data_IF_088891755944
#
_entry.id   IF_088891755944
#
_cell.length_a   1.000
_cell.length_b   1.000
_cell.length_c   1.000
_cell.angle_alpha   90.00
_cell.angle_beta   90.00
_cell.angle_gamma   90.00
#
_symmetry.space_group_name_H-M   'P 1'
#
loop_
_entity.id
_entity.type
_entity.pdbx_description
1 polymer ?
#
# COMPACT_ATOMS: atom_id res chain seq x y z
N UNK A 1 -8.52 26.11 -10.45
CA UNK A 1 -8.62 24.09 -10.08
C UNK A 1 -8.09 23.93 -8.96
N UNK A 2 -8.49 23.85 -7.82
CA UNK A 2 -6.82 22.95 -7.05
C UNK A 2 -7.24 21.71 -6.89
N UNK A 3 -5.93 21.16 -7.20
CA UNK A 3 -6.23 19.22 -7.14
C UNK A 3 -5.19 18.98 -5.81
N UNK A 4 -5.66 17.90 -5.12
CA UNK A 4 -4.55 17.50 -4.22
C UNK A 4 -4.74 15.72 -3.74
N UNK A 5 -3.84 14.82 -3.88
CA UNK A 5 -4.19 13.55 -3.77
C UNK A 5 -2.78 12.84 -2.97
N UNK A 6 -3.19 12.58 -1.62
CA UNK A 6 -1.94 11.86 -0.93
C UNK A 6 -2.25 11.27 -0.09
N UNK A 7 -2.32 9.89 -0.09
CA UNK A 7 -2.98 8.98 0.90
C UNK A 7 -2.07 8.02 2.20
N UNK A 8 -1.67 8.22 3.14
CA UNK A 8 -0.55 8.19 3.68
C UNK A 8 -1.16 6.24 4.95
N UNK A 9 -1.17 5.18 4.79
CA UNK A 9 -1.36 4.42 5.63
C UNK A 9 -0.54 3.58 6.55
N UNK A 10 -0.74 2.90 7.41
CA UNK A 10 0.31 1.68 7.99
C UNK A 10 -0.83 0.72 8.32
N UNK A 11 -0.93 0.08 8.19
CA UNK A 11 -1.09 -1.59 8.20
C UNK A 11 -0.10 -3.20 8.00
N UNK A 12 -1.04 -3.81 8.14
CA UNK A 12 -0.74 -5.37 8.39
C UNK A 12 -0.77 -6.14 6.70
N UNK A 13 0.08 -6.72 6.50
CA UNK A 13 -0.94 -7.20 5.11
C UNK A 13 -1.37 -8.57 5.24
N UNK A 14 -2.14 -9.12 4.18
CA UNK A 14 -3.74 -9.69 4.59
C UNK A 14 -3.17 -11.04 4.25
N UNK A 15 -2.35 -10.51 3.10
CA UNK A 15 -1.47 -11.97 2.49
C UNK A 15 -0.62 -11.92 1.34
N UNK A 16 0.26 -12.72 1.01
CA UNK A 16 1.29 -12.55 0.58
C UNK A 16 1.69 -11.63 -0.57
N UNK A 17 2.66 -10.85 -1.06
CA UNK A 17 2.53 -9.41 -2.24
C UNK A 17 2.82 -10.70 -3.59
N UNK A 18 1.61 -10.32 -4.13
CA UNK A 18 1.39 -10.68 -5.67
C UNK A 18 2.42 -9.46 -6.66
N UNK A 19 3.31 -10.79 -7.27
CA UNK A 19 4.30 -10.01 -8.04
C UNK A 19 3.99 -10.33 -9.60
N UNK A 20 3.55 -9.46 -10.62
CA UNK A 20 3.62 -9.56 -11.58
C UNK A 20 4.38 -8.67 -12.79
N UNK A 21 4.80 -9.35 -14.16
CA UNK A 21 4.99 -8.47 -15.26
C UNK A 21 4.11 -8.04 -16.03
N UNK A 22 4.16 -7.07 -16.62
CA UNK A 22 3.63 -6.48 -17.64
C UNK A 22 3.93 -7.00 -18.98
N UNK A 23 3.35 -6.90 -20.23
CA UNK A 23 3.87 -7.05 -21.43
C UNK A 23 4.71 -6.45 -21.83
N UNK A 24 4.67 -5.19 -21.36
CA UNK A 24 5.63 -3.98 -21.60
C UNK A 24 6.89 -4.21 -20.45
N UNK A 25 6.77 -5.55 -19.88
CA UNK A 25 8.23 -5.93 -18.82
C UNK A 25 8.24 -4.92 -17.32
N UNK A 26 7.46 -4.10 -17.13
CA UNK A 26 7.27 -3.18 -15.80
C UNK A 26 6.70 -4.26 -14.33
N UNK A 27 6.95 -3.93 -13.71
CA UNK A 27 6.81 -4.65 -12.30
C UNK A 27 5.53 -4.29 -11.99
N UNK A 28 4.85 -4.69 -11.21
CA UNK A 28 3.63 -4.42 -10.80
C UNK A 28 3.23 -5.42 -9.55
N UNK A 29 3.49 -5.11 -8.37
CA UNK A 29 2.83 -5.85 -7.37
C UNK A 29 1.83 -5.21 -6.61
N UNK A 30 0.93 -6.59 -5.96
CA UNK A 30 -0.40 -5.90 -5.21
C UNK A 30 -0.21 -6.23 -3.99
N UNK A 31 -0.76 -5.19 -3.24
CA UNK A 31 -1.24 -5.59 -1.78
C UNK A 31 -2.34 -5.56 -1.04
N UNK A 32 -2.69 -6.28 0.06
CA UNK A 32 -4.12 -5.62 0.33
C UNK A 32 -3.67 -5.45 2.26
N UNK A 33 -4.03 -4.48 2.66
CA UNK A 33 -3.55 -4.23 4.52
C UNK A 33 -4.92 -4.21 4.96
N UNK A 34 -4.81 -4.71 6.10
CA UNK A 34 -5.53 -4.61 6.91
C UNK A 34 -5.35 -3.30 8.00
N UNK A 35 -5.99 -1.75 7.60
CA UNK A 35 -5.50 -0.95 8.68
C UNK A 35 -6.86 -1.07 9.74
N UNK A 36 -6.05 -1.21 10.98
CA UNK A 36 -7.29 -1.00 11.62
C UNK A 36 -7.35 0.42 12.73
N UNK A 37 -9.21 0.75 12.93
CA UNK A 37 -8.69 1.65 13.94
C UNK A 37 -9.43 1.58 15.29
N UNK A 38 -8.98 1.76 16.69
CA UNK A 38 -9.55 1.68 18.34
C UNK A 38 -10.32 2.86 18.67
N UNK A 39 -11.49 3.34 18.82
CA UNK A 39 -11.24 3.84 19.32
C UNK A 39 -12.81 3.84 20.84
N UNK A 40 -12.88 4.66 22.01
CA UNK A 40 -13.73 4.76 22.83
C UNK A 40 -14.64 5.35 22.72
N UNK A 41 -15.98 4.27 22.98
CA UNK A 41 -17.05 5.06 22.79
C UNK A 41 -17.51 5.82 24.14
N UNK A 42 -18.79 6.71 23.53
CA UNK A 42 -19.45 7.14 24.40
C UNK A 42 -20.11 6.17 25.66
N UNK A 43 -20.52 4.54 25.54
CA UNK A 43 -20.42 4.08 26.55
C UNK A 43 -19.30 3.49 27.00
N UNK A 44 -18.47 4.17 27.05
CA UNK A 44 -16.94 3.75 28.19
C UNK A 44 -16.13 2.46 27.55
N UNK A 45 -16.90 1.79 26.48
CA UNK A 45 -15.96 0.39 25.34
C UNK A 45 -15.40 0.50 24.60
N UNK A 46 -14.27 -0.05 24.49
CA UNK A 46 -13.68 0.11 22.96
C UNK A 46 -14.23 -0.20 21.93
N UNK A 47 -14.05 0.44 20.80
CA UNK A 47 -14.37 -0.05 19.48
C UNK A 47 -13.25 -0.31 18.72
N UNK A 48 -13.62 -1.41 17.96
CA UNK A 48 -12.31 -1.59 16.47
C UNK A 48 -13.49 -1.50 14.80
N UNK A 49 -12.59 -1.07 14.09
CA UNK A 49 -12.92 -0.93 12.73
C UNK A 49 -11.60 -1.60 12.04
N UNK A 50 -12.10 -2.32 10.79
CA UNK A 50 -10.84 -2.35 10.08
C UNK A 50 -11.19 -2.13 8.72
N UNK A 51 -10.09 -1.76 8.15
CA UNK A 51 -10.84 -1.52 6.75
C UNK A 51 -9.43 -1.82 5.98
N UNK A 52 -9.62 -2.51 4.74
CA UNK A 52 -9.37 -3.58 3.98
C UNK A 52 -8.44 -2.82 2.68
N UNK A 53 -7.69 -2.23 2.49
CA UNK A 53 -7.06 -1.55 1.40
C UNK A 53 -6.52 -2.34 0.25
N UNK A 54 -6.46 -2.49 -0.90
CA UNK A 54 -6.05 -2.12 -2.20
C UNK A 54 -4.77 -1.40 -2.41
N UNK A 55 -3.40 -1.93 -2.66
CA UNK A 55 -2.36 -1.06 -2.74
C UNK A 55 -2.08 -1.87 -4.35
N UNK A 56 -1.22 -1.06 -5.15
CA UNK A 56 -0.51 -1.70 -6.13
C UNK A 56 0.89 -0.89 -5.81
N UNK A 57 2.13 -1.30 -6.30
CA UNK A 57 3.31 -0.83 -6.08
C UNK A 57 3.79 -0.60 -7.64
N UNK A 58 4.79 -0.18 -8.49
CA UNK A 58 5.37 -0.52 -9.57
C UNK A 58 6.69 -0.47 -9.20
N UNK A 59 7.37 -0.95 -10.65
CA UNK A 59 8.46 -1.01 -10.43
C UNK A 59 9.47 -1.29 -9.88
N UNK A 60 10.55 -0.79 -9.20
CA UNK A 60 11.68 -0.97 -8.21
C UNK A 60 11.13 -1.10 -6.90
N UNK A 61 9.85 0.26 -6.57
CA UNK A 61 8.99 -0.47 -5.19
C UNK A 61 8.06 -1.82 -5.25
N UNK A 62 7.62 -2.12 -6.52
CA UNK A 62 7.12 -3.38 -6.35
C UNK A 62 7.75 -4.97 -6.33
N UNK A 63 9.69 -4.16 -6.90
CA UNK A 63 10.19 -5.43 -6.77
C UNK A 63 10.22 -5.53 -5.18
N UNK A 64 11.03 -4.83 -4.79
CA UNK A 64 11.68 -4.75 -3.00
C UNK A 64 10.15 -5.55 -2.45
N UNK A 65 9.24 -4.90 -2.50
CA UNK A 65 7.69 -5.29 -1.89
C UNK A 65 7.79 -6.62 -1.97
N UNK A 66 8.24 -7.05 -3.08
CA UNK A 66 7.70 -8.92 -3.70
C UNK A 66 8.86 -9.62 -2.92
N UNK A 67 10.14 -8.86 -2.52
CA UNK A 67 11.31 -9.60 -2.11
C UNK A 67 11.16 -9.79 -0.83
N UNK A 68 10.82 -8.90 0.15
CA UNK A 68 10.99 -8.44 1.68
C UNK A 68 9.82 -8.63 2.46
N UNK A 69 8.16 -8.58 1.50
CA UNK A 69 7.35 -8.49 2.44
C UNK A 69 6.97 -9.73 2.45
N UNK A 70 5.80 -9.92 3.46
CA UNK A 70 4.83 -11.11 3.33
C UNK A 70 3.63 -10.95 4.75
N UNK A 71 3.08 -12.22 4.28
CA UNK A 71 1.40 -12.11 5.07
C UNK A 71 1.99 -11.75 6.31
N UNK A 72 1.22 -10.73 7.06
CA UNK A 72 1.61 -10.60 8.38
C UNK A 72 2.69 -9.24 8.90
N UNK A 73 3.09 -8.86 7.67
CA UNK A 73 3.90 -8.27 7.88
C UNK A 73 3.21 -6.42 8.04
N UNK A 74 4.11 -5.65 8.60
CA UNK A 74 3.60 -4.10 8.60
C UNK A 74 4.39 -3.00 8.00
N UNK A 75 3.72 -2.28 7.58
CA UNK A 75 3.92 -1.31 6.60
C UNK A 75 3.55 -0.37 6.74
N UNK A 76 4.02 0.93 6.12
CA UNK A 76 3.39 2.49 5.79
C UNK A 76 3.80 2.71 4.56
N UNK A 77 2.63 2.66 3.73
CA UNK A 77 2.84 3.08 2.01
C UNK A 77 2.33 4.45 2.65
N UNK A 78 2.75 5.20 1.07
CA UNK A 78 2.65 6.84 1.14
C UNK A 78 2.22 6.70 -0.32
N UNK A 79 1.38 6.92 -0.99
CA UNK A 79 0.96 7.20 -2.25
C UNK A 79 -0.85 7.90 -2.40
N UNK A 80 -1.11 7.66 -4.01
CA UNK A 80 -2.09 8.34 -3.98
C UNK A 80 -3.23 7.33 -4.34
N UNK A 81 -4.49 8.02 -4.00
CA UNK A 81 -5.88 7.12 -4.01
C UNK A 81 -6.23 7.43 -5.79
N UNK A 82 -6.80 5.96 -6.20
CA UNK A 82 -6.47 5.88 -7.81
C UNK A 82 -7.89 5.38 -7.67
N UNK A 83 -8.73 6.17 -8.71
CA UNK A 83 -10.53 5.32 -9.18
C UNK A 83 -9.97 4.05 -10.58
N UNK A 84 -10.60 2.58 -10.67
CA UNK A 84 -10.20 2.42 -11.98
C UNK A 84 -11.80 2.45 -12.14
N UNK A 85 -12.13 2.23 -13.55
CA UNK A 85 -13.71 2.56 -13.79
C UNK A 85 -13.72 1.43 -15.35
N UNK A 86 -14.43 0.37 -14.83
CA UNK A 86 -15.18 -0.41 -16.61
C UNK A 86 -16.51 -0.63 -16.04
N UNK A 87 -16.62 -1.14 -17.52
CA UNK A 87 -17.87 -1.94 -17.92
C UNK A 87 -18.12 -3.29 -17.60
N UNK A 88 -19.00 -3.45 -16.79
CA UNK A 88 -19.28 -5.16 -16.50
C UNK A 88 -20.31 -5.85 -17.30
N UNK A 89 -19.43 -6.41 -18.33
CA UNK A 89 -20.25 -7.40 -19.20
C UNK A 89 -21.03 -8.25 -19.15
N UNK A 90 -21.25 -8.62 -18.38
CA UNK A 90 -22.57 -9.53 -17.92
C UNK A 90 -23.35 -8.69 -17.15
N UNK A 91 -23.58 -7.71 -16.50
CA UNK A 91 -24.29 -7.02 -16.41
C UNK A 91 -24.70 -5.65 -17.05
N UNK A 92 -24.14 -5.35 -18.04
CA UNK A 92 -24.26 -4.24 -18.41
C UNK A 92 -23.50 -3.37 -17.74
N UNK A 93 -22.83 -3.04 -16.60
CA UNK A 93 -23.16 -1.48 -15.93
C UNK A 93 -22.12 -1.36 -15.58
N UNK A 94 -21.40 -0.32 -15.68
CA UNK A 94 -19.88 0.91 -15.34
C UNK A 94 -19.90 0.64 -13.89
N UNK A 95 -18.90 -0.07 -13.36
CA UNK A 95 -18.05 -0.22 -12.02
C UNK A 95 -17.09 0.24 -11.89
N UNK A 96 -17.04 0.81 -10.53
CA UNK A 96 -15.71 1.31 -10.06
C UNK A 96 -15.36 0.68 -8.64
N UNK A 97 -13.76 1.14 -8.66
CA UNK A 97 -12.94 0.13 -7.42
C UNK A 97 -12.01 1.50 -7.03
N UNK A 98 -11.62 1.96 -5.65
CA UNK A 98 -10.83 2.25 -5.30
C UNK A 98 -9.12 1.95 -4.92
N UNK A 99 -8.50 1.99 -5.41
CA UNK A 99 -7.09 1.59 -4.64
C UNK A 99 -5.98 2.52 -4.47
N UNK A 100 -5.14 2.46 -3.75
CA UNK A 100 -4.19 2.97 -3.65
C UNK A 100 -2.77 2.67 -4.35
N UNK A 101 -2.22 3.73 -5.42
CA UNK A 101 -1.01 3.85 -5.74
C UNK A 101 -0.22 4.26 -4.66
N UNK A 102 1.04 2.95 -4.39
CA UNK A 102 2.03 3.47 -3.37
C UNK A 102 2.99 3.98 -3.81
N UNK A 103 3.82 5.47 -4.19
CA UNK A 103 5.07 5.63 -4.08
C UNK A 103 6.18 5.57 -3.50
N UNK A 104 5.86 5.45 -2.33
CA UNK A 104 6.52 4.89 -1.04
C UNK A 104 7.12 3.73 -0.40
N UNK A 105 7.76 2.85 0.53
CA UNK A 105 6.88 1.82 1.47
C UNK A 105 7.69 1.94 2.54
N UNK A 106 7.43 1.86 3.72
CA UNK A 106 8.34 1.72 5.00
C UNK A 106 8.22 0.74 5.50
N UNK A 107 9.16 -0.30 6.09
CA UNK A 107 8.77 -1.73 6.54
C UNK A 107 8.92 -1.03 8.00
N UNK A 108 7.79 -2.03 8.52
CA UNK A 108 7.89 -1.20 10.13
C UNK A 108 7.72 -2.07 11.25
N UNK A 109 7.57 -3.46 10.79
CA UNK A 109 7.44 -4.22 11.80
C UNK A 109 9.07 -4.81 11.97
N UNK A 110 9.39 -4.25 13.02
CA UNK A 110 10.87 -4.60 12.75
C UNK A 110 11.32 -5.30 13.77
N UNK A 111 11.18 -6.53 13.95
CA UNK A 111 12.52 -7.36 14.62
C UNK A 111 13.52 -7.72 13.66
N UNK A 112 13.79 -7.62 12.33
CA UNK A 112 14.88 -8.35 11.64
C UNK A 112 15.24 -7.03 10.86
N UNK A 113 16.47 -6.73 11.20
CA UNK A 113 17.45 -5.87 9.85
C UNK A 113 17.22 -5.65 8.87
N UNK A 114 16.86 -6.84 8.45
CA UNK A 114 15.90 -6.45 6.92
C UNK A 114 15.16 -5.96 6.21
N UNK A 115 14.53 -5.35 7.18
CA UNK A 115 13.36 -4.52 7.10
C UNK A 115 13.51 -3.19 7.19
N UNK A 116 14.78 -2.71 7.43
CA UNK A 116 15.28 -1.10 7.67
C UNK A 116 15.83 -0.96 6.14
N UNK A 117 16.06 -1.65 5.31
CA UNK A 117 16.38 -1.13 3.76
C UNK A 117 15.76 -0.79 2.93
N UNK A 118 16.22 0.53 2.52
CA UNK A 118 15.25 0.88 1.94
C UNK A 118 15.50 1.35 0.48
N UNK A 119 15.36 1.65 0.44
CA UNK A 119 16.08 1.56 -0.42
C UNK A 119 16.58 3.19 -0.62
N UNK A 120 17.25 2.63 0.31
CA UNK A 120 17.81 3.45 0.24
C UNK A 120 18.33 3.32 -0.20
N UNK A 121 18.44 3.57 -0.56
CA UNK A 121 18.06 3.15 -1.15
C UNK A 121 18.20 3.12 -1.56
N UNK A 122 17.56 2.99 -1.14
CA UNK A 122 16.70 3.65 -1.35
C UNK A 122 15.94 3.55 -0.93
N UNK A 123 16.27 4.02 -1.41
CA UNK A 123 15.40 4.71 -0.18
C UNK A 123 15.42 5.41 -0.13
N UNK A 124 15.94 5.65 -0.81
CA UNK A 124 15.11 6.29 -0.75
C UNK A 124 14.68 6.19 -1.21
N UNK A 125 14.94 5.56 -1.29
CA UNK A 125 14.26 6.11 -1.27
C UNK A 125 13.48 6.70 -1.16
N UNK A 126 13.94 6.46 -1.94
CA UNK A 126 13.71 7.44 -2.01
C UNK A 126 13.22 8.06 -1.75
N UNK A 127 13.93 8.59 -1.39
CA UNK A 127 13.16 9.14 -1.61
C UNK A 127 13.06 9.51 -1.25
N UNK A 128 13.40 10.04 -1.60
CA UNK A 128 11.88 10.67 -1.08
C UNK A 128 12.27 11.33 -0.64
N UNK A 129 12.92 11.25 -0.78
CA UNK A 129 12.67 11.57 -0.60
C UNK A 129 12.12 11.67 0.23
N UNK A 130 13.23 11.75 0.29
CA UNK A 130 12.42 11.38 0.59
C UNK A 130 12.59 12.10 1.06
N UNK A 131 12.52 11.26 1.63
CA UNK A 131 12.10 11.48 2.03
C UNK A 131 11.70 11.65 2.66
N UNK A 132 12.35 11.59 2.58
CA UNK A 132 11.77 11.54 3.35
C UNK A 132 11.40 11.84 3.90
N UNK A 133 11.17 11.20 3.55
CA UNK A 133 11.26 11.71 4.55
C UNK A 133 10.86 11.04 5.10
N UNK A 134 10.91 11.58 4.67
CA UNK A 134 10.06 11.69 5.20
C UNK A 134 9.67 11.19 5.98
#
# INVERSE_FOLDING_TARGET
>A
MVNFNSVVLAGQLTRDPELRYLPDGKACCDLRLSVSRVWKGKDGQNHKDVCFVDVVLWNRTAEVAAQYLNKGRSVLVHGRLECLTWIDKRAGEKRSKHRVVGNSIQFLSGTDKADSVTDETEARVEGPDGSEEE
#
